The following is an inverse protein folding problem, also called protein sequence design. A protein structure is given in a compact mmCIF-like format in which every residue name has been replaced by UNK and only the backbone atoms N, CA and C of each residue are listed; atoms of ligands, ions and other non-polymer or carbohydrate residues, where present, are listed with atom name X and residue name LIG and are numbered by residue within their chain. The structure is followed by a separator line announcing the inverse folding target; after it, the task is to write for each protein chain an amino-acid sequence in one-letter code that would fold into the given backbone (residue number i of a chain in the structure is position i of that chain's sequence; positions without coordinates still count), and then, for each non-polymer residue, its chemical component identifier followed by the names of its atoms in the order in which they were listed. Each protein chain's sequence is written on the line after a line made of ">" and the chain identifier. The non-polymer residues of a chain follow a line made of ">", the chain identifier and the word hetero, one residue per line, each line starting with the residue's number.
data_IF_700035001183
#
_entry.id   IF_700035001183
#
_cell.length_a   1.000
_cell.length_b   1.000
_cell.length_c   1.000
_cell.angle_alpha   90.00
_cell.angle_beta   90.00
_cell.angle_gamma   90.00
#
_symmetry.space_group_name_H-M   'P 1'
#
loop_
_entity.id
_entity.type
_entity.pdbx_description
1 polymer ?
#
# COMPACT_ATOMS: atom_id res chain seq x y z
N UNK A 1 -3.60 14.45 32.89
CA UNK A 1 -2.71 14.68 31.82
C UNK A 1 -2.78 15.48 31.04
N UNK A 2 -2.20 16.79 30.58
CA UNK A 2 -2.39 17.82 29.45
C UNK A 2 -1.73 17.83 28.28
N UNK A 3 -1.98 18.49 27.36
CA UNK A 3 -1.72 18.29 26.11
C UNK A 3 -0.77 19.64 25.98
N UNK A 4 0.48 19.93 25.54
CA UNK A 4 0.94 21.34 25.23
C UNK A 4 1.08 21.03 23.92
N UNK A 5 1.10 22.38 23.26
CA UNK A 5 1.39 22.79 21.75
C UNK A 5 2.51 23.54 21.49
N UNK A 6 4.21 22.62 20.85
CA UNK A 6 5.21 23.79 21.41
C UNK A 6 5.16 23.92 20.27
N UNK A 7 5.60 25.15 20.19
CA UNK A 7 6.01 25.86 18.99
C UNK A 7 7.36 26.71 18.60
N UNK A 8 8.26 26.62 17.71
CA UNK A 8 9.20 27.06 17.36
C UNK A 8 9.82 28.51 17.80
N UNK A 9 10.74 28.69 19.01
CA UNK A 9 10.56 30.34 19.32
C UNK A 9 10.76 31.50 18.73
N UNK A 10 11.50 31.09 17.23
CA UNK A 10 12.20 31.91 16.37
C UNK A 10 10.54 32.24 15.19
N UNK A 11 10.00 31.46 14.81
CA UNK A 11 8.97 31.93 13.66
C UNK A 11 7.48 31.69 14.10
N UNK A 12 7.41 31.20 15.66
CA UNK A 12 6.21 30.51 15.74
C UNK A 12 5.85 29.31 15.58
N UNK A 13 5.96 28.80 15.02
CA UNK A 13 5.58 27.62 14.38
C UNK A 13 5.17 26.15 14.93
N UNK A 14 4.42 25.54 14.67
CA UNK A 14 3.90 24.66 15.55
C UNK A 14 5.41 23.23 14.96
N UNK A 15 5.47 22.84 16.51
CA UNK A 15 6.46 21.92 15.88
C UNK A 15 5.67 20.15 16.26
N UNK A 16 5.20 19.84 17.62
CA UNK A 16 4.71 19.05 18.02
C UNK A 16 4.25 18.71 19.43
N UNK A 17 3.53 18.21 19.67
CA UNK A 17 2.49 17.63 20.83
C UNK A 17 3.23 17.16 22.11
N UNK A 18 3.44 17.80 23.05
CA UNK A 18 4.23 17.10 24.78
C UNK A 18 2.80 16.57 25.29
N UNK A 19 2.98 15.37 25.59
CA UNK A 19 1.69 14.86 26.61
C UNK A 19 2.63 14.82 28.14
N UNK A 20 2.05 15.75 28.83
CA UNK A 20 2.44 15.21 30.45
C UNK A 20 1.27 15.06 31.43
N UNK A 21 2.27 13.53 31.86
CA UNK A 21 1.68 13.36 32.64
C UNK A 21 1.72 14.04 34.29
N UNK A 22 0.78 14.10 35.20
CA UNK A 22 1.38 14.93 36.43
C UNK A 22 2.13 14.28 37.67
N UNK A 23 2.62 14.00 38.06
CA UNK A 23 3.47 14.28 39.43
C UNK A 23 2.18 14.22 40.44
N UNK A 24 2.11 13.66 41.71
CA UNK A 24 1.26 14.05 42.77
C UNK A 24 2.33 14.51 43.97
N UNK A 25 2.00 15.70 44.16
CA UNK A 25 2.65 16.31 45.62
C UNK A 25 1.72 16.17 46.93
N UNK A 26 1.99 16.09 47.75
CA UNK A 26 1.36 15.67 48.88
C UNK A 26 0.83 17.04 49.84
N UNK A 27 0.33 17.19 50.38
CA UNK A 27 -0.34 18.34 51.93
C UNK A 27 -0.98 17.49 52.61
N UNK A 28 -0.02 17.54 54.01
CA UNK A 28 -0.35 17.41 55.29
C UNK A 28 -0.76 18.09 55.96
N UNK A 29 -1.47 17.78 57.27
CA UNK A 29 -2.40 18.28 58.25
C UNK A 29 -0.31 18.46 59.18
N UNK A 30 -0.96 19.46 60.48
CA UNK A 30 0.05 19.31 61.03
C UNK A 30 0.28 18.23 62.37
N UNK A 31 -0.27 17.20 61.86
CA UNK A 31 -0.38 15.71 62.86
C UNK A 31 0.58 14.79 61.44
N UNK A 32 0.84 15.14 59.95
CA UNK A 32 1.87 14.72 59.26
C UNK A 32 0.64 13.76 58.14
N UNK A 33 -0.54 13.88 58.80
CA UNK A 33 -1.28 12.77 57.47
C UNK A 33 -1.63 13.56 56.19
N UNK A 34 -1.28 12.67 55.07
CA UNK A 34 -1.95 13.43 54.11
C UNK A 34 -3.04 13.81 54.45
N UNK A 35 -3.41 14.67 54.21
CA UNK A 35 -4.89 15.28 53.36
C UNK A 35 -5.21 15.76 52.03
N UNK A 36 -4.44 15.59 50.92
CA UNK A 36 -4.31 16.16 50.06
C UNK A 36 -3.44 15.25 48.96
N UNK A 37 -3.39 15.05 47.44
CA UNK A 37 -2.30 14.52 46.78
C UNK A 37 -3.23 15.58 45.38
N UNK A 38 -2.12 16.80 45.21
CA UNK A 38 -2.00 18.05 44.51
C UNK A 38 -1.03 17.71 43.39
N UNK A 39 -1.93 17.61 42.11
CA UNK A 39 -1.21 16.87 40.74
C UNK A 39 -0.20 18.11 40.38
N UNK A 40 1.19 17.74 40.15
CA UNK A 40 2.40 18.79 39.87
C UNK A 40 2.71 18.18 38.61
N UNK A 41 2.11 19.20 37.35
CA UNK A 41 3.38 19.16 36.05
C UNK A 41 4.58 19.22 35.93
N UNK A 42 5.25 18.96 35.77
CA UNK A 42 6.80 18.75 35.65
C UNK A 42 7.18 18.79 34.37
N UNK A 43 8.63 19.75 34.16
CA UNK A 43 8.89 19.68 32.78
C UNK A 43 8.16 19.82 31.25
N UNK A 44 7.53 20.97 31.48
CA UNK A 44 6.82 21.72 30.81
C UNK A 44 8.00 22.61 29.57
N UNK A 45 7.65 22.40 28.40
CA UNK A 45 8.97 23.16 27.95
C UNK A 45 7.94 24.80 27.62
N UNK A 46 9.35 25.68 28.17
CA UNK A 46 9.02 27.00 27.66
C UNK A 46 8.17 27.58 26.75
N UNK A 47 8.32 26.91 25.82
CA UNK A 47 7.98 27.21 24.14
C UNK A 47 6.50 26.85 23.79
N UNK A 48 5.92 26.60 24.79
CA UNK A 48 4.88 25.71 24.67
C UNK A 48 3.43 26.46 25.19
N UNK A 49 2.05 25.96 24.72
CA UNK A 49 0.85 26.60 25.34
C UNK A 49 -0.05 25.24 25.31
N UNK A 50 -0.72 25.60 26.96
CA UNK A 50 -1.83 24.62 26.47
C UNK A 50 -3.22 25.06 25.34
N UNK A 51 -3.43 25.84 24.87
CA UNK A 51 -4.05 26.43 23.61
C UNK A 51 -4.35 25.26 22.45
N UNK A 52 -5.34 24.85 22.41
CA UNK A 52 -5.33 24.09 21.10
C UNK A 52 -5.29 24.72 19.61
N UNK A 53 -4.83 23.84 18.57
CA UNK A 53 -4.39 24.28 17.35
C UNK A 53 -5.94 24.69 16.66
N UNK A 54 -5.87 25.24 15.91
CA UNK A 54 -7.23 25.94 15.02
C UNK A 54 -7.62 24.64 14.31
N UNK A 55 -9.00 24.43 13.86
CA UNK A 55 -9.36 23.60 12.87
C UNK A 55 -9.50 24.63 11.50
N UNK A 56 -8.91 24.72 10.42
CA UNK A 56 -8.26 23.47 10.01
C UNK A 56 -7.12 23.82 10.27
N UNK A 57 -5.75 22.91 10.36
CA UNK A 57 -4.11 22.78 11.17
C UNK A 57 -3.25 22.84 10.30
N UNK A 58 -3.28 23.84 9.03
CA UNK A 58 -1.84 23.42 8.08
C UNK A 58 -1.07 23.80 8.09
N UNK A 59 -0.79 25.23 8.30
CA UNK A 59 0.29 25.76 8.88
C UNK A 59 -0.20 26.40 9.67
N UNK A 60 -0.28 26.44 11.11
CA UNK A 60 -0.49 27.00 12.48
C UNK A 60 0.73 27.68 12.96
N UNK A 61 0.80 29.18 13.24
CA UNK A 61 1.72 29.93 13.99
C UNK A 61 1.33 30.60 14.97
N UNK A 62 1.97 30.25 16.17
CA UNK A 62 1.60 31.03 17.66
C UNK A 62 2.26 32.67 17.33
N UNK A 63 1.24 33.67 17.61
CA UNK A 63 1.41 34.78 17.78
C UNK A 63 1.75 35.47 19.36
N UNK A 64 1.88 34.52 20.40
CA UNK A 64 1.97 35.10 21.47
C UNK A 64 0.74 34.73 22.57
N UNK A 65 -0.52 35.03 22.00
CA UNK A 65 -1.56 34.69 22.34
C UNK A 65 -2.62 33.51 22.11
N UNK A 66 -2.26 33.34 20.54
CA UNK A 66 -3.40 32.42 19.82
C UNK A 66 -2.72 31.56 18.74
N UNK A 67 -3.48 30.66 18.40
CA UNK A 67 -2.62 29.64 17.12
C UNK A 67 -3.60 30.76 15.78
N UNK A 68 -2.47 30.85 14.76
CA UNK A 68 -3.16 31.91 13.66
C UNK A 68 -2.53 30.86 12.38
N UNK A 69 -3.83 30.51 11.38
CA UNK A 69 -3.34 29.88 10.39
C UNK A 69 -3.14 30.56 9.38
N UNK A 70 -1.50 30.11 8.95
CA UNK A 70 -0.99 31.25 8.03
C UNK A 70 -0.81 30.43 6.53
N UNK A 71 -1.48 29.49 6.36
CA UNK A 71 -1.47 28.50 4.78
C UNK A 71 -1.95 30.00 3.55
N UNK A 72 -1.31 29.67 2.54
CA UNK A 72 -1.75 30.88 1.80
C UNK A 72 -2.89 29.92 0.60
N UNK A 73 -3.68 30.65 -0.04
CA UNK A 73 -4.99 30.15 -0.80
C UNK A 73 -3.92 29.19 -2.06
N UNK A 74 -2.41 29.41 -2.41
CA UNK A 74 -1.86 28.93 -3.27
C UNK A 74 -1.14 27.70 -3.00
N UNK A 75 -1.22 27.98 -1.72
CA UNK A 75 -0.17 26.79 -0.97
C UNK A 75 -1.40 25.42 -0.74
N UNK A 76 -2.64 26.17 -0.38
CA UNK A 76 -4.19 25.48 -0.12
C UNK A 76 -4.39 24.53 -1.65
N UNK A 77 -4.04 25.31 -2.72
CA UNK A 77 -4.63 24.88 -3.80
C UNK A 77 -3.50 23.91 -4.36
N UNK A 78 -2.42 23.71 -4.08
CA UNK A 78 -1.37 22.84 -4.69
C UNK A 78 -1.15 21.94 -3.69
N UNK A 79 -1.90 21.29 -2.18
CA UNK A 79 -2.26 20.59 -1.41
C UNK A 79 -3.61 19.83 -2.31
N UNK A 80 -4.28 20.78 -2.66
CA UNK A 80 -6.00 20.08 -3.35
C UNK A 80 -5.85 19.84 -5.10
N UNK A 81 -4.54 20.04 -5.79
CA UNK A 81 -3.93 19.33 -6.94
C UNK A 81 -4.28 17.74 -6.69
N UNK A 82 -5.35 17.23 -8.14
CA UNK A 82 -5.36 15.73 -7.38
C UNK A 82 -4.10 15.39 -8.03
N UNK A 83 -3.55 14.60 -7.19
CA UNK A 83 -2.01 14.04 -7.28
C UNK A 83 -2.47 12.78 -8.21
N UNK A 84 -1.38 13.00 -9.77
CA UNK A 84 -1.27 12.01 -10.48
C UNK A 84 -1.50 10.52 -9.82
N UNK A 85 -2.63 9.67 -10.51
CA UNK A 85 -3.39 8.55 -10.06
C UNK A 85 -1.94 7.81 -10.52
N UNK A 86 -1.19 7.30 -9.59
CA UNK A 86 -0.51 6.39 -9.23
C UNK A 86 -1.09 5.23 -9.22
N UNK A 87 -1.20 4.00 -10.32
CA UNK A 87 -1.60 2.55 -10.19
C UNK A 87 -1.41 2.33 -8.90
N UNK A 88 -2.39 1.81 -8.23
CA UNK A 88 -2.25 1.35 -6.62
C UNK A 88 -1.65 -0.26 -6.96
N UNK A 89 -1.14 -1.05 -6.02
CA UNK A 89 -0.77 -2.02 -6.11
C UNK A 89 -1.99 -3.34 -6.84
N UNK A 90 -2.92 -2.96 -6.07
CA UNK A 90 -4.43 -3.77 -6.91
C UNK A 90 -4.26 -3.53 -8.37
N UNK A 91 -4.26 -2.36 -9.07
CA UNK A 91 -4.73 -1.87 -10.12
C UNK A 91 -3.22 -2.90 -11.15
N UNK A 92 -2.07 -2.58 -10.74
CA UNK A 92 -1.09 -3.79 -10.76
C UNK A 92 -0.55 -4.97 -11.46
N UNK A 93 -1.22 -5.25 -9.95
CA UNK A 93 -1.81 -6.93 -9.91
C UNK A 93 -2.65 -7.39 -10.92
N UNK A 94 -3.62 -6.56 -10.93
CA UNK A 94 -4.71 -6.72 -12.23
C UNK A 94 -4.62 -7.38 -13.67
N UNK A 95 -3.43 -5.77 -13.93
CA UNK A 95 -2.75 -6.08 -15.31
C UNK A 95 -1.40 -7.16 -15.41
N UNK A 96 -1.09 -7.86 -13.97
CA UNK A 96 -0.49 -8.85 -14.53
C UNK A 96 -1.04 -10.28 -14.71
N UNK A 97 -2.28 -10.42 -13.95
CA UNK A 97 -3.45 -11.52 -13.85
C UNK A 97 -3.42 -11.60 -15.40
N UNK A 98 -4.00 -10.50 -15.85
CA UNK A 98 -4.51 -10.23 -17.49
C UNK A 98 -3.61 -10.65 -18.33
N UNK A 99 -2.11 -10.10 -18.52
CA UNK A 99 -1.33 -9.96 -18.88
C UNK A 99 -1.10 -11.76 -18.97
N UNK A 100 -0.63 -12.27 -17.99
CA UNK A 100 -0.97 -14.18 -17.40
C UNK A 100 -1.30 -14.83 -17.86
N UNK A 101 -2.99 -14.45 -17.95
CA UNK A 101 -3.83 -15.08 -18.62
C UNK A 101 -4.54 -15.67 -20.58
N UNK A 102 -4.12 -14.07 -20.82
CA UNK A 102 -3.84 -13.71 -22.37
C UNK A 102 -2.56 -14.68 -22.81
N UNK A 103 -1.46 -15.23 -22.30
CA UNK A 103 -0.29 -15.61 -22.42
C UNK A 103 -0.96 -16.92 -22.48
N UNK A 104 -1.39 -17.55 -21.22
CA UNK A 104 -1.67 -18.84 -20.86
C UNK A 104 -2.85 -19.14 -22.21
N UNK A 105 -3.59 -18.58 -22.67
CA UNK A 105 -4.84 -18.88 -23.87
C UNK A 105 -3.89 -18.97 -24.97
N UNK A 106 -2.65 -18.36 -25.43
CA UNK A 106 -2.14 -18.45 -26.94
C UNK A 106 -1.21 -19.61 -26.86
N UNK A 107 -0.51 -19.67 -25.38
CA UNK A 107 -0.04 -21.19 -25.11
C UNK A 107 -0.76 -22.72 -25.28
N UNK A 108 -1.94 -22.59 -24.71
CA UNK A 108 -2.86 -23.25 -24.79
C UNK A 108 -3.21 -23.96 -26.25
N UNK A 109 -3.80 -22.73 -26.95
CA UNK A 109 -4.06 -22.82 -28.56
C UNK A 109 -2.75 -23.29 -28.87
N UNK A 110 -1.68 -22.80 -28.93
CA UNK A 110 -0.38 -23.42 -29.39
C UNK A 110 0.02 -24.98 -29.28
N UNK A 111 -0.50 -25.52 -28.00
CA UNK A 111 -0.07 -26.60 -27.87
C UNK A 111 -1.49 -27.35 -28.50
N UNK A 112 -2.66 -27.03 -28.51
CA UNK A 112 -3.71 -27.66 -29.26
C UNK A 112 -3.47 -28.28 -31.10
N UNK A 113 -2.63 -26.68 -31.25
CA UNK A 113 -2.22 -26.95 -32.52
C UNK A 113 -1.04 -28.14 -32.62
N UNK A 114 -0.27 -27.93 -32.37
CA UNK A 114 0.68 -29.45 -32.24
C UNK A 114 0.42 -30.66 -31.93
N UNK A 115 -0.68 -30.32 -30.91
CA UNK A 115 -1.20 -31.65 -30.60
C UNK A 115 -1.91 -32.46 -31.92
N UNK A 116 -2.33 -31.74 -33.11
CA UNK A 116 -3.45 -31.82 -33.88
C UNK A 116 -2.35 -32.25 -35.14
N UNK A 117 -1.67 -31.31 -34.93
CA UNK A 117 -0.50 -31.87 -36.19
C UNK A 117 0.25 -33.13 -36.08
N UNK A 118 0.25 -33.71 -34.52
CA UNK A 118 0.87 -34.92 -34.00
C UNK A 118 0.32 -36.05 -34.52
N UNK A 119 -0.97 -35.79 -33.96
CA UNK A 119 -2.01 -36.76 -34.46
C UNK A 119 -1.75 -36.88 -36.03
N UNK A 120 -2.09 -36.13 -36.47
CA UNK A 120 -1.92 -35.97 -38.45
C UNK A 120 -1.37 -36.99 -38.75
N UNK A 121 0.13 -36.36 -38.22
CA UNK A 121 1.24 -37.34 -38.63
C UNK A 121 1.39 -38.74 -38.38
N UNK A 122 1.19 -38.85 -37.17
CA UNK A 122 0.88 -40.52 -36.50
C UNK A 122 -0.54 -41.14 -37.51
N UNK A 123 -1.58 -40.62 -38.26
CA UNK A 123 -2.66 -41.39 -38.60
C UNK A 123 -2.03 -41.58 -40.73
N UNK A 124 -1.15 -40.57 -40.97
CA UNK A 124 -0.59 -40.68 -42.33
C UNK A 124 0.35 -41.49 -41.96
N UNK A 125 1.24 -41.88 -40.84
CA UNK A 125 2.21 -42.85 -41.07
C UNK A 125 1.41 -44.48 -41.05
N UNK A 126 0.51 -44.58 -40.18
CA UNK A 126 -0.59 -45.75 -40.41
C UNK A 126 -1.38 -46.18 -41.77
N UNK A 127 -1.58 -45.37 -42.22
CA UNK A 127 -2.04 -45.50 -43.66
C UNK A 127 -0.81 -46.05 -44.35
N UNK A 128 0.40 -45.26 -44.49
CA UNK A 128 0.98 -45.76 -45.59
C UNK A 128 1.76 -47.06 -45.14
N UNK A 129 2.01 -47.62 -43.72
CA UNK A 129 2.39 -48.86 -43.42
C UNK A 129 0.93 -49.95 -43.81
N UNK A 130 0.04 -49.54 -43.54
CA UNK A 130 -1.04 -50.51 -44.01
C UNK A 130 -0.44 -51.04 -45.69
N UNK A 131 -1.15 -49.32 -46.76
CA UNK A 131 -0.89 -49.61 -48.28
C UNK A 131 0.27 -50.29 -48.07
N UNK A 132 1.60 -50.36 -47.86
CA UNK A 132 2.79 -51.28 -48.01
C UNK A 132 2.40 -52.90 -47.20
N UNK A 133 1.82 -52.82 -46.12
CA UNK A 133 1.66 -54.25 -46.19
C UNK A 133 0.53 -54.87 -46.98
N UNK A 134 -0.28 -54.28 -47.51
CA UNK A 134 -0.96 -55.02 -48.66
C UNK A 134 -0.55 -55.07 -49.60
N UNK A 135 0.01 -54.43 -50.16
CA UNK A 135 1.57 -54.79 -51.53
C UNK A 135 2.20 -56.25 -51.07
N UNK A 136 2.74 -56.02 -50.13
CA UNK A 136 3.38 -56.80 -49.43
C UNK A 136 2.55 -58.23 -49.70
N UNK A 137 1.26 -58.10 -48.96
CA UNK A 137 0.43 -59.75 -49.16
C UNK A 137 -0.26 -59.90 -50.58
N UNK A 138 -0.43 -58.84 -51.58
CA UNK A 138 -0.57 -59.16 -52.86
C UNK A 138 0.29 -59.81 -53.46
N UNK A 139 2.04 -59.23 -53.61
CA UNK A 139 2.97 -59.78 -54.09
C UNK A 139 3.26 -61.83 -53.82
N UNK A 140 3.03 -61.37 -52.27
CA UNK A 140 2.97 -63.10 -52.17
C UNK A 140 1.72 -64.32 -52.56
N UNK A 141 0.53 -63.62 -52.52
CA UNK A 141 -0.32 -63.92 -53.02
C UNK A 141 -0.67 -64.32 -54.81
N UNK A 142 0.71 -63.58 -55.48
CA UNK A 142 0.83 -63.25 -56.94
C UNK A 142 1.87 -64.25 -57.18
N UNK A 143 2.94 -65.01 -56.22
CA UNK A 143 3.42 -66.00 -56.07
C UNK A 143 4.84 -64.82 -56.82
N UNK A 144 5.39 -63.71 -56.73
CA UNK A 144 6.32 -63.00 -57.36
C UNK A 144 7.80 -62.62 -55.96
N UNK A 145 7.53 -63.45 -54.34
CA UNK A 145 8.60 -63.92 -53.94
C UNK A 145 7.77 -64.76 -53.12
#
# INVERSE_FOLDING_TARGET
>A
MRTFYVYDKQTGRYLENVIIFPSYDTKTDNDGNVIEWIPVYKNIPENSTEIPLPQPNWKPVWDGEKWVETITEEELEEINKPQPHKPSEIEKLNALITEMKDKQETLEEENAGLVLSSIKKEMTLELMQEEQSTLVLNLIKGGVL
#
